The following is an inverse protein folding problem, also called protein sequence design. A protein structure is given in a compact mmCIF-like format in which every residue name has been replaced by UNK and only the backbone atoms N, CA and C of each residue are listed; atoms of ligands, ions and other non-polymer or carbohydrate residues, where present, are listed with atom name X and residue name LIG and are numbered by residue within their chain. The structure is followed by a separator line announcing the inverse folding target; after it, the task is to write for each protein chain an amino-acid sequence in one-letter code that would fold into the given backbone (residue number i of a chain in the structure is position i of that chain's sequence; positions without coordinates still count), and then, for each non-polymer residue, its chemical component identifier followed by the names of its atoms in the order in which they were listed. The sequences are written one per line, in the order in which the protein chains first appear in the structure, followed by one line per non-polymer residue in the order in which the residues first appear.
data_IF_874624564148
#
_entry.id   IF_874624564148
#
_cell.length_a   1.000
_cell.length_b   1.000
_cell.length_c   1.000
_cell.angle_alpha   90.00
_cell.angle_beta   90.00
_cell.angle_gamma   90.00
#
_symmetry.space_group_name_H-M   'P 1'
#
loop_
_entity.id
_entity.type
_entity.pdbx_description
1 polymer ?
#
# COMPACT_ATOMS: atom_id res chain seq x y z
N UNK A 1 -17.67 6.94 46.39
CA UNK A 1 -16.58 7.67 45.27
C UNK A 1 -15.74 7.27 44.04
N UNK A 2 -15.83 7.46 43.19
CA UNK A 2 -15.34 6.81 41.87
C UNK A 2 -14.55 8.21 41.00
N UNK A 3 -13.51 8.37 41.25
CA UNK A 3 -12.76 9.30 40.98
C UNK A 3 -12.36 9.13 39.41
N UNK A 4 -12.95 10.18 38.21
CA UNK A 4 -13.10 9.88 37.00
C UNK A 4 -11.67 10.56 36.81
N UNK A 5 -10.84 10.10 36.44
CA UNK A 5 -9.47 10.47 35.70
C UNK A 5 -9.55 11.10 34.18
N UNK A 6 -9.38 12.56 34.17
CA UNK A 6 -9.67 13.24 32.97
C UNK A 6 -8.33 13.40 32.11
N UNK A 7 -8.89 12.87 30.41
CA UNK A 7 -7.52 12.73 30.03
C UNK A 7 -6.81 13.62 29.58
N UNK A 8 -5.58 13.73 29.83
CA UNK A 8 -4.33 14.90 29.19
C UNK A 8 -4.43 15.22 27.75
N UNK A 9 -5.02 16.03 28.18
CA UNK A 9 -4.75 16.55 26.29
C UNK A 9 -3.30 17.35 26.04
N UNK A 10 -2.61 16.33 25.44
CA UNK A 10 -1.40 16.83 25.23
C UNK A 10 -1.27 17.34 23.53
N UNK A 11 -1.98 18.93 23.95
CA UNK A 11 -1.58 20.02 22.73
C UNK A 11 0.04 19.84 22.42
N UNK A 12 0.41 18.82 21.68
CA UNK A 12 2.02 19.56 20.85
C UNK A 12 1.43 20.14 19.83
N UNK A 13 1.95 21.26 20.08
CA UNK A 13 2.34 22.07 19.33
C UNK A 13 3.14 21.71 18.05
N UNK A 14 2.90 21.74 17.26
CA UNK A 14 3.70 21.38 15.99
C UNK A 14 3.89 22.65 14.94
N UNK A 15 5.42 23.10 15.78
CA UNK A 15 6.62 23.90 15.44
C UNK A 15 7.44 23.52 15.02
N UNK A 16 7.40 22.52 13.65
CA UNK A 16 8.72 22.08 12.82
C UNK A 16 8.29 21.92 11.87
N UNK A 17 9.01 22.25 10.68
CA UNK A 17 8.72 22.03 9.22
C UNK A 17 8.90 20.53 9.12
N UNK A 18 7.66 19.51 9.32
CA UNK A 18 7.60 18.47 9.36
C UNK A 18 8.23 17.80 7.84
N UNK A 19 9.06 17.15 7.69
CA UNK A 19 9.63 16.58 6.59
C UNK A 19 8.65 15.89 5.99
N UNK A 20 8.25 15.95 4.48
CA UNK A 20 7.09 15.14 4.39
C UNK A 20 7.77 13.88 3.64
N UNK A 21 7.57 12.77 4.14
CA UNK A 21 8.36 10.98 3.75
C UNK A 21 7.09 10.70 3.07
N UNK A 22 7.53 10.25 1.79
CA UNK A 22 6.74 9.05 0.77
C UNK A 22 7.45 8.05 0.37
N UNK A 23 7.47 6.73 0.94
CA UNK A 23 7.98 5.51 0.57
C UNK A 23 7.42 5.39 -1.26
N UNK A 24 8.42 5.01 -1.81
CA UNK A 24 8.28 3.78 -2.91
C UNK A 24 8.24 2.46 -2.65
N UNK A 25 7.53 1.24 -2.88
CA UNK A 25 7.34 -0.13 -2.07
C UNK A 25 7.18 -0.93 -3.15
N UNK A 26 8.37 -1.13 -4.17
CA UNK A 26 7.93 -2.20 -4.98
C UNK A 26 8.42 -3.64 -4.17
N UNK A 27 7.94 -5.04 -4.94
CA UNK A 27 7.97 -6.21 -4.18
C UNK A 27 8.78 -6.97 -5.83
N UNK A 28 10.04 -6.96 -4.94
CA UNK A 28 10.92 -7.83 -5.75
C UNK A 28 10.42 -9.26 -6.70
N UNK A 29 9.63 -9.07 -6.85
CA UNK A 29 9.25 -10.59 -7.60
C UNK A 29 9.42 -10.44 -9.36
N UNK A 30 10.82 -9.81 -9.42
CA UNK A 30 11.10 -9.23 -11.18
C UNK A 30 11.55 -8.07 -11.27
N UNK A 31 11.92 -7.51 -12.42
CA UNK A 31 11.92 -6.09 -12.53
C UNK A 31 10.97 -5.35 -12.96
N UNK A 32 10.81 -3.89 -12.51
CA UNK A 32 10.11 -3.22 -12.72
C UNK A 32 9.40 -2.69 -14.28
N UNK A 33 8.12 -3.21 -14.00
CA UNK A 33 7.13 -2.90 -15.48
C UNK A 33 6.50 -1.44 -15.54
N UNK A 34 6.20 -0.95 -16.57
CA UNK A 34 5.60 0.06 -16.54
C UNK A 34 4.78 1.21 -16.19
N UNK A 35 3.71 0.13 -15.33
CA UNK A 35 2.78 0.47 -14.31
C UNK A 35 3.51 0.52 -12.95
N UNK A 36 4.31 -0.55 -13.06
CA UNK A 36 5.35 0.02 -11.49
C UNK A 36 6.09 1.27 -11.59
N UNK A 37 6.61 1.65 -12.73
CA UNK A 37 7.24 3.52 -12.99
C UNK A 37 6.45 4.15 -12.76
N UNK A 38 5.19 3.86 -13.08
CA UNK A 38 4.11 5.10 -13.10
C UNK A 38 3.51 5.63 -11.76
N UNK A 39 3.98 3.93 -10.22
CA UNK A 39 3.48 4.63 -9.41
C UNK A 39 4.80 5.04 -8.63
N UNK A 40 5.78 4.68 -9.40
CA UNK A 40 7.42 5.07 -8.43
C UNK A 40 7.72 6.28 -8.70
N UNK A 41 7.41 6.85 -10.58
CA UNK A 41 7.20 8.04 -10.86
C UNK A 41 6.22 9.21 -10.14
N UNK A 42 4.88 8.93 -9.73
CA UNK A 42 4.14 9.56 -9.41
C UNK A 42 4.68 9.74 -7.42
N UNK A 43 5.21 8.80 -6.86
CA UNK A 43 6.03 9.29 -5.46
C UNK A 43 6.58 9.96 -5.30
N UNK A 44 7.47 9.51 -6.85
CA UNK A 44 8.79 10.32 -6.75
C UNK A 44 8.26 12.22 -6.97
N UNK A 45 7.65 12.36 -7.51
CA UNK A 45 7.15 13.53 -8.17
C UNK A 45 6.58 14.17 -7.43
N UNK A 46 6.26 13.73 -6.13
CA UNK A 46 4.93 14.16 -5.40
C UNK A 46 5.52 14.25 -3.98
N UNK A 47 6.76 13.85 -3.81
CA UNK A 47 7.85 13.80 -2.69
C UNK A 47 8.72 15.13 -3.34
N UNK A 48 9.19 15.18 -4.25
CA UNK A 48 9.92 16.27 -4.61
C UNK A 48 9.14 17.83 -5.19
N UNK A 49 7.83 17.44 -5.63
CA UNK A 49 7.00 18.97 -5.69
C UNK A 49 7.32 19.42 -4.56
N UNK A 50 7.10 18.33 -3.11
CA UNK A 50 6.53 19.21 -1.64
C UNK A 50 7.98 20.09 -0.69
N UNK A 51 8.89 19.48 -1.56
CA UNK A 51 10.47 19.54 -0.99
C UNK A 51 10.54 17.95 0.44
N UNK A 52 10.09 17.40 -0.06
CA UNK A 52 10.16 16.32 1.20
C UNK A 52 10.93 14.95 0.62
N UNK A 53 11.37 14.10 1.19
CA UNK A 53 11.48 13.19 1.43
C UNK A 53 11.23 12.00 0.23
N UNK A 54 11.98 11.30 -0.38
CA UNK A 54 11.41 9.98 -1.11
C UNK A 54 11.84 8.79 -0.55
N UNK A 55 11.59 8.02 -0.33
CA UNK A 55 11.96 6.72 0.82
C UNK A 55 11.77 5.35 -0.47
N UNK A 56 12.80 4.66 -0.16
CA UNK A 56 12.13 3.35 -0.95
C UNK A 56 12.29 1.94 0.10
N UNK A 57 11.68 1.39 -0.06
CA UNK A 57 11.17 0.04 1.03
C UNK A 57 11.16 -0.64 -0.08
N UNK A 58 11.93 -1.99 0.36
CA UNK A 58 11.72 -3.53 -0.90
C UNK A 58 10.60 -4.11 0.27
N UNK A 59 9.86 -4.64 -0.32
CA UNK A 59 8.25 -5.21 0.39
C UNK A 59 8.79 -6.88 0.01
N UNK A 60 9.93 -7.36 0.71
CA UNK A 60 10.13 -8.82 0.45
C UNK A 60 9.39 -9.87 1.50
N UNK A 61 8.62 -9.89 2.46
CA UNK A 61 8.61 -10.61 3.48
C UNK A 61 7.69 -11.98 3.03
N UNK A 62 6.70 -12.00 1.33
CA UNK A 62 6.70 -12.83 0.92
C UNK A 62 7.44 -13.81 0.12
N UNK A 63 8.30 -14.59 0.83
CA UNK A 63 9.48 -14.72 0.54
C UNK A 63 9.62 -15.92 -0.90
N UNK A 64 8.02 -16.79 -1.12
CA UNK A 64 8.18 -17.42 -2.19
C UNK A 64 7.93 -16.89 -3.43
N UNK A 65 7.66 -15.08 -3.49
CA UNK A 65 7.68 -14.88 -4.73
C UNK A 65 8.48 -13.68 -4.87
N UNK A 66 9.78 -14.00 -4.47
CA UNK A 66 10.72 -13.23 -4.58
C UNK A 66 12.07 -13.39 -5.32
N UNK A 67 12.02 -13.09 -6.33
CA UNK A 67 13.36 -13.47 -7.45
C UNK A 67 14.95 -13.22 -6.92
N UNK A 68 15.59 -13.64 -6.83
CA UNK A 68 16.94 -13.21 -6.48
C UNK A 68 17.53 -12.22 -7.31
N UNK A 69 18.13 -11.38 -6.94
CA UNK A 69 18.41 -10.56 -7.43
C UNK A 69 17.42 -8.96 -8.06
N UNK A 70 16.44 -9.25 -7.99
CA UNK A 70 15.10 -8.53 -8.37
C UNK A 70 15.20 -6.81 -7.74
N UNK A 71 15.43 -6.94 -6.17
CA UNK A 71 15.62 -5.94 -5.70
C UNK A 71 16.86 -4.72 -5.95
N UNK A 72 17.90 -5.48 -6.17
CA UNK A 72 19.38 -4.54 -6.93
C UNK A 72 18.61 -3.79 -8.12
N UNK A 73 18.05 -4.70 -8.83
CA UNK A 73 17.40 -4.53 -10.17
C UNK A 73 16.85 -3.50 -10.42
N UNK A 74 15.77 -3.56 -9.36
CA UNK A 74 14.68 -2.12 -9.10
C UNK A 74 15.45 -1.12 -8.81
N UNK A 75 16.47 -1.48 -7.88
CA UNK A 75 17.23 -0.24 -7.42
C UNK A 75 17.96 0.39 -8.30
N UNK A 76 18.62 -0.02 -9.08
CA UNK A 76 19.57 0.09 -11.25
C UNK A 76 18.76 0.53 -11.66
N UNK A 77 17.56 0.26 -12.02
CA UNK A 77 16.66 0.53 -12.52
C UNK A 77 15.94 1.96 -11.98
N UNK A 78 15.99 2.47 -11.20
CA UNK A 78 15.19 3.86 -10.50
C UNK A 78 16.09 4.22 -10.38
N UNK A 79 18.12 4.32 -10.08
CA UNK A 79 18.84 5.31 -10.72
C UNK A 79 18.99 5.53 -11.92
N UNK A 80 18.73 4.64 -13.02
CA UNK A 80 18.99 4.88 -14.08
C UNK A 80 18.09 6.05 -14.92
N UNK A 81 16.72 6.12 -14.02
CA UNK A 81 15.37 6.85 -14.40
C UNK A 81 16.18 8.49 -13.84
N UNK A 82 16.86 8.31 -12.84
CA UNK A 82 17.57 9.60 -12.17
C UNK A 82 16.82 10.27 -11.08
N UNK A 83 15.59 8.86 -10.45
CA UNK A 83 15.13 8.82 -9.43
C UNK A 83 15.93 8.30 -8.31
N UNK A 84 16.56 9.38 -7.49
CA UNK A 84 17.29 9.24 -6.40
C UNK A 84 16.47 9.64 -4.98
N UNK A 85 16.52 8.04 -4.47
CA UNK A 85 16.07 7.95 -2.98
C UNK A 85 16.92 8.98 -2.10
N UNK A 86 16.09 9.21 -1.04
CA UNK A 86 16.69 9.60 0.45
C UNK A 86 17.17 8.93 1.55
N UNK A 87 18.01 8.76 2.59
CA UNK A 87 18.03 7.93 3.45
C UNK A 87 18.80 6.58 2.83
N UNK A 88 18.43 5.39 3.39
CA UNK A 88 18.79 3.89 3.51
C UNK A 88 17.37 3.13 2.97
N UNK A 89 18.23 2.49 1.66
CA UNK A 89 16.80 1.63 1.13
C UNK A 89 16.33 0.22 2.61
N UNK A 90 15.21 0.06 2.70
CA UNK A 90 14.84 -0.45 3.89
C UNK A 90 14.07 -1.89 3.40
N UNK A 91 14.70 -3.05 4.41
CA UNK A 91 13.81 -4.30 3.73
C UNK A 91 12.58 -4.75 4.62
N UNK A 92 11.87 -5.32 4.02
CA UNK A 92 10.99 -5.77 5.27
C UNK A 92 11.09 -6.89 6.08
N UNK A 93 12.14 -7.75 5.05
CA UNK A 93 12.86 -8.90 5.90
C UNK A 93 13.14 -9.00 6.89
N UNK A 94 14.13 -7.33 7.47
CA UNK A 94 14.92 -7.23 8.47
C UNK A 94 14.16 -6.44 9.77
N UNK A 95 12.83 -6.87 9.34
CA UNK A 95 12.09 -5.67 10.16
C UNK A 95 11.01 -6.51 11.06
N UNK A 96 11.15 -7.76 10.56
CA UNK A 96 9.92 -8.60 11.19
C UNK A 96 10.27 -8.71 12.85
N UNK A 97 10.88 -8.22 13.59
CA UNK A 97 10.46 -7.97 15.27
C UNK A 97 9.65 -6.70 15.79
N UNK A 98 9.43 -5.91 14.39
CA UNK A 98 8.75 -4.68 14.69
C UNK A 98 6.77 -5.14 14.16
N UNK A 99 6.93 -6.26 13.66
CA UNK A 99 5.42 -6.87 12.72
C UNK A 99 5.56 -7.59 14.62
N UNK A 100 6.51 -8.07 15.26
CA UNK A 100 6.30 -9.54 16.25
C UNK A 100 5.57 -8.23 17.34
N UNK A 101 5.70 -7.31 17.49
CA UNK A 101 5.45 -6.14 18.89
C UNK A 101 4.22 -5.71 18.45
N UNK A 102 4.05 -5.14 17.15
CA UNK A 102 2.67 -5.08 16.83
C UNK A 102 1.53 -6.17 16.62
N UNK A 103 2.08 -7.29 16.22
CA UNK A 103 0.84 -8.82 16.85
C UNK A 103 0.69 -8.18 18.27
N UNK A 104 1.70 -8.82 18.94
CA UNK A 104 1.46 -8.50 20.73
C UNK A 104 0.83 -7.35 20.97
N UNK A 105 0.81 -6.44 20.40
CA UNK A 105 -0.43 -5.59 20.78
C UNK A 105 -1.47 -5.62 20.85
N UNK A 106 -1.51 -6.31 19.51
CA UNK A 106 -3.20 -6.38 18.92
C UNK A 106 -3.99 -7.83 19.47
N UNK A 107 -3.04 -8.58 20.58
CA UNK A 107 -3.27 -9.63 21.05
C UNK A 107 -4.51 -9.90 21.33
N UNK A 108 -5.35 -8.79 22.07
CA UNK A 108 -6.90 -8.94 22.21
C UNK A 108 -7.88 -9.09 21.01
N UNK A 109 -7.21 -8.15 19.38
CA UNK A 109 -7.59 -7.96 18.43
C UNK A 109 -7.51 -9.06 17.50
N UNK A 110 -6.70 -9.86 17.28
CA UNK A 110 -6.50 -11.07 17.11
C UNK A 110 -7.13 -12.14 17.23
N UNK A 111 -7.16 -13.26 16.09
CA UNK A 111 -7.88 -14.70 16.76
C UNK A 111 -7.03 -15.25 15.54
N UNK A 112 -6.59 -17.18 16.40
CA UNK A 112 -5.96 -18.31 15.57
C UNK A 112 -7.25 -19.03 14.48
N UNK A 113 -6.73 -18.94 12.82
CA UNK A 113 -7.94 -19.27 11.82
C UNK A 113 -7.11 -20.76 11.21
N UNK A 114 -8.45 -21.58 11.67
CA UNK A 114 -7.79 -22.91 10.71
C UNK A 114 -8.51 -23.27 9.64
N UNK A 115 -9.31 -22.13 8.79
CA UNK A 115 -9.57 -22.28 7.49
C UNK A 115 -8.61 -22.32 6.49
N UNK A 116 -8.93 -23.34 5.40
CA UNK A 116 -8.44 -23.33 4.03
C UNK A 116 -9.11 -22.69 3.39
N UNK A 117 -8.10 -21.97 2.02
CA UNK A 117 -8.94 -21.27 0.88
C UNK A 117 -9.68 -21.79 0.33
N UNK A 118 -10.31 -23.41 0.35
CA UNK A 118 -11.39 -23.94 -0.17
C UNK A 118 -12.45 -23.58 0.73
N UNK A 119 -12.39 -23.80 1.71
CA UNK A 119 -13.44 -23.84 3.20
C UNK A 119 -13.62 -22.42 2.58
N UNK A 120 -13.25 -21.45 3.39
CA UNK A 120 -13.66 -20.05 2.67
C UNK A 120 -14.53 -20.11 1.93
N UNK A 121 -14.05 -20.03 0.30
CA UNK A 121 -14.53 -20.21 -0.77
C UNK A 121 -15.91 -20.46 -1.05
N UNK A 122 -16.16 -22.11 -0.34
CA UNK A 122 -17.14 -22.66 -0.06
C UNK A 122 -18.49 -21.86 0.57
N UNK A 123 -17.88 -21.45 1.50
CA UNK A 123 -18.53 -20.63 2.52
C UNK A 123 -19.01 -19.10 1.92
N UNK A 124 -18.13 -18.57 1.61
CA UNK A 124 -18.86 -17.15 0.63
C UNK A 124 -19.54 -17.42 -0.55
N UNK A 125 -19.32 -18.95 -1.20
CA UNK A 125 -20.48 -19.00 -2.27
C UNK A 125 -22.10 -19.22 -1.50
N UNK A 126 -21.92 -19.78 -0.39
CA UNK A 126 -23.13 -20.07 0.35
C UNK A 126 -23.66 -18.89 0.78
N UNK A 127 -23.12 -18.12 1.31
CA UNK A 127 -23.69 -16.42 1.93
C UNK A 127 -23.89 -15.61 0.58
N UNK A 128 -23.26 -15.69 -0.69
CA UNK A 128 -23.44 -15.00 -1.63
C UNK A 128 -24.72 -15.71 -2.37
N UNK A 129 -24.96 -16.90 -2.29
CA UNK A 129 -26.79 -17.50 -2.96
C UNK A 129 -27.82 -17.37 -1.08
N UNK A 130 -27.40 -16.72 -0.51
CA UNK A 130 -28.51 -16.22 0.31
C UNK A 130 -28.58 -15.13 0.70
N UNK A 131 -27.56 -14.39 0.40
CA UNK A 131 -27.24 -12.88 0.62
C UNK A 131 -27.05 -11.39 -0.13
N UNK A 132 -26.52 -12.80 -1.55
CA UNK A 132 -25.99 -11.55 -2.87
C UNK A 132 -25.05 -11.68 -3.05
N UNK A 133 -24.61 -11.50 -3.90
CA UNK A 133 -22.83 -11.72 -4.37
C UNK A 133 -21.92 -10.60 -3.70
N UNK A 134 -21.91 -9.41 -2.76
CA UNK A 134 -21.07 -8.80 -2.52
C UNK A 134 -20.90 -9.57 -0.97
N UNK A 135 -21.74 -10.33 -0.68
CA UNK A 135 -21.81 -11.10 0.81
C UNK A 135 -20.42 -12.04 0.97
N UNK A 136 -20.11 -12.67 -0.63
CA UNK A 136 -19.26 -13.17 -0.79
C UNK A 136 -17.78 -12.90 -0.67
N UNK A 137 -17.04 -11.58 -0.23
CA UNK A 137 -16.24 -11.13 -0.72
C UNK A 137 -15.45 -11.30 0.69
N UNK A 138 -16.37 -11.13 1.86
CA UNK A 138 -16.17 -11.08 3.27
C UNK A 138 -15.93 -12.65 4.16
N UNK A 139 -14.89 -12.77 4.88
CA UNK A 139 -14.74 -13.74 5.51
C UNK A 139 -15.97 -14.08 6.20
N UNK A 140 -16.60 -15.37 6.69
CA UNK A 140 -17.42 -15.31 7.33
C UNK A 140 -17.40 -15.56 9.03
N UNK A 141 -16.43 -15.46 9.47
CA UNK A 141 -16.07 -15.84 11.13
C UNK A 141 -15.90 -17.04 11.71
N UNK A 142 -15.64 -18.02 10.43
CA UNK A 142 -16.14 -19.27 10.98
C UNK A 142 -14.93 -19.65 12.32
N UNK A 143 -13.61 -19.42 12.73
CA UNK A 143 -13.13 -19.65 13.68
C UNK A 143 -13.03 -17.98 14.37
N UNK A 144 -14.25 -17.84 14.66
CA UNK A 144 -13.87 -16.27 15.09
C UNK A 144 -14.23 -16.83 16.75
N UNK A 145 -14.88 -17.12 17.31
CA UNK A 145 -15.88 -18.10 18.40
C UNK A 145 -14.34 -18.87 18.97
N UNK A 146 -13.56 -19.14 18.68
CA UNK A 146 -12.81 -20.46 18.22
C UNK A 146 -12.13 -21.08 17.13
N UNK A 147 -11.26 -22.50 17.27
CA UNK A 147 -11.37 -23.51 16.46
C UNK A 147 -12.12 -24.49 16.66
N UNK A 148 -12.67 -25.02 15.26
CA UNK A 148 -13.42 -26.25 15.70
C UNK A 148 -12.47 -27.48 16.48
N UNK A 149 -13.36 -28.48 16.81
CA UNK A 149 -12.33 -29.43 17.51
C UNK A 149 -11.87 -30.16 16.62
N UNK A 150 -10.29 -30.48 16.36
CA UNK A 150 -9.44 -31.55 15.44
C UNK A 150 -8.88 -29.94 14.64
N UNK A 151 -9.35 -28.99 14.77
CA UNK A 151 -8.73 -28.00 13.40
C UNK A 151 -7.39 -27.22 14.57
N UNK A 152 -6.41 -27.32 13.33
CA UNK A 152 -5.12 -26.49 13.70
C UNK A 152 -5.42 -25.11 13.27
N UNK A 153 -4.65 -24.00 14.26
CA UNK A 153 -4.15 -23.10 13.61
C UNK A 153 -3.41 -22.82 12.54
N UNK A 154 -3.75 -21.91 11.68
CA UNK A 154 -3.05 -22.12 10.41
C UNK A 154 -2.54 -20.47 10.25
N UNK A 155 -3.59 -19.41 10.09
CA UNK A 155 -3.48 -18.15 10.27
C UNK A 155 -3.62 -17.63 11.65
N UNK A 156 -3.86 -16.46 11.54
CA UNK A 156 -3.65 -14.96 12.73
C UNK A 156 -4.77 -13.69 11.58
N UNK A 157 -5.88 -13.80 12.56
CA UNK A 157 -6.91 -13.08 12.02
C UNK A 157 -7.56 -12.18 12.79
N UNK A 158 -7.43 -10.69 12.33
CA UNK A 158 -7.94 -9.23 13.30
C UNK A 158 -9.19 -9.67 13.04
N UNK A 159 -9.92 -9.34 14.23
CA UNK A 159 -11.07 -8.83 14.29
C UNK A 159 -11.81 -7.47 13.67
N UNK A 160 -12.94 -7.52 12.96
CA UNK A 160 -13.50 -5.99 12.86
C UNK A 160 -14.34 -5.96 13.96
N UNK A 161 -15.12 -4.94 13.74
CA UNK A 161 -16.34 -4.97 14.17
C UNK A 161 -17.45 -5.33 13.96
N UNK A 162 -18.13 -6.07 14.46
CA UNK A 162 -19.32 -6.78 14.12
C UNK A 162 -20.62 -6.22 13.73
N UNK A 163 -21.18 -5.04 15.17
CA UNK A 163 -22.26 -4.12 14.84
C UNK A 163 -21.99 -2.97 15.50
N UNK A 164 -22.23 -1.98 15.40
CA UNK A 164 -22.86 -1.43 14.27
C UNK A 164 -21.99 -1.23 13.15
N UNK A 165 -22.32 -1.28 12.25
CA UNK A 165 -21.64 -0.53 11.47
C UNK A 165 -20.49 0.33 11.65
N UNK A 166 -19.39 0.08 11.16
CA UNK A 166 -18.12 0.74 10.85
C UNK A 166 -17.44 1.06 9.72
N UNK A 167 -17.72 2.35 9.55
CA UNK A 167 -17.38 3.04 8.13
C UNK A 167 -16.18 3.96 8.44
N UNK A 168 -14.92 3.31 7.78
CA UNK A 168 -13.77 4.13 7.71
C UNK A 168 -13.76 4.87 6.48
N UNK A 169 -13.75 6.35 6.62
CA UNK A 169 -13.26 7.12 5.69
C UNK A 169 -12.59 7.55 5.45
N UNK A 170 -11.77 8.52 4.39
CA UNK A 170 -10.47 9.33 4.03
C UNK A 170 -10.89 10.07 2.77
N UNK A 171 -9.55 11.09 2.68
CA UNK A 171 -9.32 11.99 1.97
C UNK A 171 -8.50 11.74 0.47
N UNK A 172 -9.31 11.08 -0.42
CA UNK A 172 -8.08 10.52 -1.49
C UNK A 172 -7.76 12.05 -2.62
N UNK A 173 -6.36 12.33 -2.47
CA UNK A 173 -5.75 13.44 -3.60
C UNK A 173 -5.95 13.00 -4.68
N UNK A 174 -6.41 11.89 -5.61
CA UNK A 174 -6.88 11.89 -6.76
C UNK A 174 -8.30 11.41 -6.90
N UNK A 175 -9.26 10.45 -6.19
CA UNK A 175 -10.20 9.86 -6.37
C UNK A 175 -11.19 10.84 -5.63
N UNK A 176 -10.90 11.83 -4.42
CA UNK A 176 -11.84 12.24 -3.66
C UNK A 176 -12.13 11.85 -2.71
N UNK A 177 -13.60 12.22 -1.75
CA UNK A 177 -13.91 11.01 -0.81
C UNK A 177 -14.22 9.64 -0.74
N UNK A 178 -13.59 9.18 0.00
CA UNK A 178 -13.36 7.34 -0.31
C UNK A 178 -13.72 6.61 1.44
N UNK A 179 -15.06 6.06 1.51
CA UNK A 179 -15.68 5.47 2.36
C UNK A 179 -15.77 3.88 2.15
N UNK A 180 -15.81 2.81 3.03
CA UNK A 180 -15.91 1.44 2.97
C UNK A 180 -16.56 1.10 4.49
N UNK A 181 -17.41 0.24 4.85
CA UNK A 181 -17.70 0.04 5.68
C UNK A 181 -17.33 -2.10 5.97
N UNK A 182 -15.78 -1.27 7.45
CA UNK A 182 -15.50 -2.36 8.02
C UNK A 182 -16.43 -3.84 7.94
N UNK A 183 -17.06 -3.63 8.55
CA UNK A 183 -17.79 -4.61 9.48
C UNK A 183 -18.52 -5.55 7.95
N UNK A 184 -19.28 -4.76 6.75
CA UNK A 184 -19.96 -5.13 6.08
C UNK A 184 -19.40 -5.97 4.56
N UNK A 185 -18.39 -4.73 4.57
CA UNK A 185 -17.73 -4.97 2.94
C UNK A 185 -16.49 -5.96 3.33
N UNK A 186 -15.72 -5.71 4.34
CA UNK A 186 -14.06 -5.96 4.70
C UNK A 186 -14.41 -7.71 5.79
N UNK A 187 -14.55 -7.33 6.68
CA UNK A 187 -15.05 -8.84 7.65
C UNK A 187 -13.29 -8.56 8.19
N UNK A 188 -13.55 -9.82 8.96
CA UNK A 188 -11.94 -10.55 9.47
C UNK A 188 -10.86 -10.80 8.62
N UNK A 189 -9.60 -9.95 8.40
CA UNK A 189 -8.80 -10.56 7.47
C UNK A 189 -7.31 -10.63 8.13
N UNK A 190 -6.79 -11.57 7.32
CA UNK A 190 -5.14 -11.93 7.86
C UNK A 190 -4.35 -10.99 7.89
N UNK A 191 -3.74 -11.44 9.11
CA UNK A 191 -2.30 -10.36 9.68
C UNK A 191 -1.50 -11.22 9.59
N UNK A 192 -1.09 -12.47 9.66
CA UNK A 192 -0.52 -13.30 9.51
C UNK A 192 -0.74 -14.20 8.83
N UNK A 193 -0.12 -15.21 7.74
CA UNK A 193 -0.62 -16.42 6.98
C UNK A 193 -0.33 -17.52 7.30
N UNK A 194 -1.10 -18.39 6.80
CA UNK A 194 -1.04 -19.94 7.02
C UNK A 194 0.35 -20.65 6.67
N UNK A 195 1.26 -20.12 5.80
CA UNK A 195 2.52 -20.16 5.47
C UNK A 195 4.01 -19.46 6.76
N UNK A 196 3.11 -19.15 7.54
CA UNK A 196 4.39 -18.29 8.64
C UNK A 196 4.30 -16.72 8.15
N UNK A 197 3.93 -16.05 6.70
CA UNK A 197 4.68 -15.16 6.45
C UNK A 197 3.33 -13.98 6.86
N UNK A 198 4.35 -12.93 7.02
CA UNK A 198 3.96 -11.13 7.32
C UNK A 198 2.55 -11.18 5.94
N UNK A 199 1.13 -10.95 6.51
CA UNK A 199 0.31 -10.16 5.53
C UNK A 199 0.44 -9.23 5.39
N UNK A 200 0.88 -8.26 4.10
CA UNK A 200 0.93 -7.23 3.38
C UNK A 200 0.36 -6.44 4.55
N UNK A 201 -0.96 -6.21 4.56
CA UNK A 201 -1.60 -5.68 5.71
C UNK A 201 -1.25 -4.90 6.90
N UNK A 202 -0.68 -6.18 7.82
CA UNK A 202 0.47 -5.52 9.14
C UNK A 202 1.96 -4.93 8.64
N UNK A 203 2.34 -5.54 7.59
CA UNK A 203 3.82 -5.24 7.33
C UNK A 203 3.74 -3.77 7.00
N UNK A 204 3.07 -3.28 6.16
CA UNK A 204 2.90 -2.24 5.49
C UNK A 204 2.57 -0.82 6.60
N UNK A 205 1.65 -1.02 7.60
CA UNK A 205 1.34 -0.64 8.35
C UNK A 205 1.97 0.03 9.83
N UNK A 206 2.97 -0.96 10.12
CA UNK A 206 3.84 -0.66 10.86
C UNK A 206 5.09 -0.45 10.14
N UNK A 207 5.40 -0.38 9.35
CA UNK A 207 6.69 0.20 8.60
C UNK A 207 6.52 1.93 8.39
N UNK A 208 5.55 1.93 8.10
CA UNK A 208 5.16 3.41 7.69
C UNK A 208 4.73 3.98 8.89
N UNK A 209 3.77 3.94 9.92
CA UNK A 209 4.57 4.19 11.27
C UNK A 209 6.28 4.10 11.49
N UNK A 210 6.95 3.10 11.84
CA UNK A 210 8.12 3.54 12.55
C UNK A 210 9.18 3.81 11.33
N UNK A 211 8.50 4.46 10.01
CA UNK A 211 9.88 4.72 9.03
C UNK A 211 8.79 6.50 9.43
N UNK A 212 7.61 6.99 10.29
CA UNK A 212 7.08 8.33 9.71
C UNK A 212 6.79 8.83 8.81
N UNK A 213 5.99 8.00 7.24
CA UNK A 213 5.28 8.36 6.35
C UNK A 213 3.97 8.64 6.54
N UNK A 214 4.29 10.24 6.09
CA UNK A 214 3.10 11.11 6.10
C UNK A 214 2.31 11.34 4.89
N UNK A 215 2.85 10.35 3.41
CA UNK A 215 1.90 10.53 2.68
C UNK A 215 2.27 9.33 1.82
N UNK A 216 1.36 8.37 1.39
CA UNK A 216 1.37 7.40 0.38
C UNK A 216 1.43 7.60 -0.65
N UNK A 217 1.64 7.49 -1.88
CA UNK A 217 1.43 7.32 -3.53
C UNK A 217 1.91 6.27 -4.12
N UNK A 218 0.73 5.61 -4.45
CA UNK A 218 0.38 4.40 -5.31
C UNK A 218 -0.53 4.04 -5.90
N UNK A 219 -0.80 2.79 -6.75
CA UNK A 219 -1.61 2.61 -7.76
C UNK A 219 -3.26 2.43 -7.39
N UNK A 220 -4.08 2.88 -7.94
CA UNK A 220 -5.13 2.77 -7.57
C UNK A 220 -5.80 1.09 -7.29
N UNK A 221 -5.09 0.20 -7.65
CA UNK A 221 -5.25 -0.99 -7.09
C UNK A 221 -5.34 -1.61 -5.59
N UNK A 222 -4.90 -0.67 -4.72
CA UNK A 222 -4.55 -0.47 -3.58
C UNK A 222 -5.35 0.04 -2.61
N UNK A 223 -6.48 0.60 -3.31
CA UNK A 223 -7.70 1.38 -2.72
C UNK A 223 -8.63 1.18 -2.05
N UNK A 224 -8.63 -0.32 -2.05
CA UNK A 224 -9.19 -0.78 -0.92
C UNK A 224 -9.05 -1.32 -0.18
N UNK A 225 -7.68 -1.27 -0.06
CA UNK A 225 -6.46 -1.76 1.28
C UNK A 225 -6.24 -0.62 1.86
N UNK A 226 -6.87 0.36 1.94
CA UNK A 226 -6.53 1.85 2.91
C UNK A 226 -7.76 1.73 3.73
N UNK A 227 -8.82 1.51 3.77
CA UNK A 227 -9.63 1.60 4.60
C UNK A 227 -9.22 0.10 6.20
N UNK A 228 -8.61 -1.07 5.52
CA UNK A 228 -7.93 -2.13 6.31
C UNK A 228 -6.51 -1.57 7.01
N UNK A 229 -6.31 -0.82 6.33
CA UNK A 229 -4.70 -0.07 6.71
C UNK A 229 -4.68 0.86 7.75
N UNK A 230 -6.29 1.93 7.87
CA UNK A 230 -6.35 2.64 8.43
C UNK A 230 -7.02 2.12 10.08
N UNK A 231 -7.82 1.19 9.28
CA UNK A 231 -8.43 0.94 10.83
C UNK A 231 -7.46 -0.17 11.58
N UNK A 232 -6.16 -0.77 11.04
CA UNK A 232 -5.12 -1.18 11.81
C UNK A 232 -3.97 0.06 12.62
N UNK A 233 -3.82 0.80 11.51
CA UNK A 233 -3.59 2.24 12.43
C UNK A 233 -4.50 2.64 13.33
N UNK A 234 -5.51 3.21 13.56
CA UNK A 234 -6.45 3.21 14.84
C UNK A 234 -5.93 1.86 16.03
N UNK A 235 -5.93 0.96 15.97
CA UNK A 235 -5.87 -0.30 16.90
C UNK A 235 -4.44 0.13 17.15
N UNK A 236 -3.19 0.21 16.57
CA UNK A 236 -1.70 0.53 16.71
C UNK A 236 -1.93 1.79 17.22
N UNK A 237 -2.72 3.14 17.38
CA UNK A 237 -2.34 4.61 17.79
C UNK A 237 -1.50 4.93 17.15
N UNK A 238 -1.38 4.52 15.53
CA UNK A 238 -0.43 5.24 14.47
C UNK A 238 -1.12 6.78 13.81
N UNK A 239 -0.61 7.27 13.62
CA UNK A 239 -0.93 8.37 12.58
C UNK A 239 -1.67 7.94 11.11
N UNK A 240 -2.73 8.57 11.14
CA UNK A 240 -3.18 7.95 9.09
C UNK A 240 -2.68 9.07 8.67
N UNK A 241 -1.70 8.80 7.63
CA UNK A 241 -0.88 9.66 6.62
C UNK A 241 -1.87 9.82 5.15
N UNK A 242 -1.74 10.55 4.43
CA UNK A 242 -2.24 11.55 3.12
C UNK A 242 -2.55 10.12 2.38
N UNK A 243 -3.09 10.04 1.33
CA UNK A 243 -3.39 9.66 0.67
C UNK A 243 -3.16 9.89 -0.59
N UNK A 244 -2.94 9.38 -1.98
CA UNK A 244 -3.23 9.34 -3.69
C UNK A 244 -2.92 8.29 -3.99
N UNK A 245 -4.00 7.71 -4.33
CA UNK A 245 -4.11 6.47 -5.34
C UNK A 245 -4.24 6.80 -7.05
N UNK A 246 -2.72 6.35 -7.98
CA UNK A 246 -2.67 7.03 -9.49
C UNK A 246 -3.38 6.14 -10.03
N UNK A 247 -3.77 5.97 -11.56
CA UNK A 247 -4.47 5.03 -11.89
C UNK A 247 -3.50 3.89 -12.59
N UNK A 248 -4.44 3.08 -12.48
CA UNK A 248 -3.25 1.87 -13.01
C UNK A 248 -3.03 1.94 -14.77
N UNK A 249 -2.22 1.37 -14.87
CA UNK A 249 -1.63 0.99 -16.48
C UNK A 249 -2.56 -0.30 -16.72
N UNK A 250 -3.12 -0.44 -17.90
CA UNK A 250 -4.21 -1.48 -18.57
C UNK A 250 -3.19 -2.38 -19.53
N UNK A 251 -3.98 -2.96 -19.90
CA UNK A 251 -2.90 -3.78 -21.18
C UNK A 251 -4.11 -3.67 -22.09
N UNK A 252 -4.22 -4.62 -23.38
CA UNK A 252 -4.86 -4.13 -24.68
C UNK A 252 -6.30 -4.81 -24.17
N UNK A 253 -6.22 -5.79 -23.38
CA UNK A 253 -7.48 -6.48 -22.79
C UNK A 253 -8.17 -6.15 -21.87
N UNK A 254 -7.93 -4.75 -21.29
CA UNK A 254 -8.05 -3.82 -20.23
C UNK A 254 -8.23 -4.50 -18.89
N UNK A 255 -7.24 -5.71 -18.59
CA UNK A 255 -6.63 -5.91 -17.73
C UNK A 255 -5.09 -5.08 -16.74
N UNK A 256 -5.42 -5.28 -15.50
CA UNK A 256 -3.95 -4.56 -15.01
C UNK A 256 -3.22 -5.21 -15.41
N UNK A 257 -1.90 -4.28 -15.88
CA UNK A 257 -0.65 -4.49 -16.49
C UNK A 257 -0.11 -4.79 -15.35
N UNK A 258 0.48 -6.49 -15.43
CA UNK A 258 1.27 -6.76 -13.82
C UNK A 258 1.93 -8.25 -14.77
N UNK A 259 2.94 -8.23 -13.87
CA UNK A 259 4.17 -9.52 -14.41
C UNK A 259 3.29 -10.95 -14.40
N UNK A 260 2.18 -11.39 -13.68
CA UNK A 260 1.06 -12.26 -14.50
C UNK A 260 0.60 -12.02 -15.81
N UNK A 261 0.05 -10.77 -16.05
CA UNK A 261 -0.46 -10.79 -17.61
C UNK A 261 0.97 -10.35 -18.13
N UNK A 262 1.68 -10.84 -18.36
CA UNK A 262 3.11 -10.81 -19.72
C UNK A 262 3.76 -9.54 -19.15
N UNK A 263 3.45 -8.71 -18.24
CA UNK A 263 4.35 -7.47 -18.52
C UNK A 263 6.12 -7.40 -18.89
N UNK A 264 6.42 -6.67 -19.28
CA UNK A 264 7.72 -6.60 -20.01
C UNK A 264 8.46 -5.41 -18.89
N UNK A 265 9.53 -5.51 -18.63
CA UNK A 265 10.58 -5.25 -17.89
C UNK A 265 10.81 -3.69 -19.04
N UNK A 266 10.43 -2.74 -18.50
CA UNK A 266 10.26 -1.19 -18.91
C UNK A 266 11.78 -0.77 -19.49
N UNK A 267 12.63 -1.39 -19.06
CA UNK A 267 14.17 -0.81 -18.88
C UNK A 267 15.18 -2.00 -19.67
N UNK A 268 14.67 -3.22 -19.96
CA UNK A 268 15.66 -4.06 -20.61
C UNK A 268 17.13 -3.55 -20.94
N UNK A 269 17.89 -3.19 -20.13
CA UNK A 269 19.17 -2.88 -21.10
C UNK A 269 19.25 -1.41 -21.76
N UNK A 270 18.20 -1.02 -21.73
CA UNK A 270 17.91 0.39 -22.57
C UNK A 270 19.24 1.18 -22.15
N UNK A 271 19.79 2.19 -22.67
CA UNK A 271 20.32 3.86 -22.62
C UNK A 271 19.68 4.57 -22.50
N UNK A 272 19.98 5.64 -21.24
CA UNK A 272 19.39 6.89 -21.16
C UNK A 272 18.15 7.40 -21.73
N UNK A 273 18.67 7.73 -23.14
CA UNK A 273 17.45 8.32 -24.45
C UNK A 273 16.52 7.20 -24.54
N UNK A 274 16.66 5.89 -24.71
CA UNK A 274 15.70 5.21 -24.98
C UNK A 274 15.04 5.28 -23.53
N UNK A 275 15.26 5.10 -22.41
CA UNK A 275 14.87 5.26 -21.05
C UNK A 275 13.73 6.62 -21.15
N UNK A 276 14.11 7.53 -21.63
CA UNK A 276 13.53 8.60 -21.72
C UNK A 276 12.27 8.68 -22.47
N UNK A 277 12.46 8.34 -23.93
CA UNK A 277 11.77 8.44 -25.17
C UNK A 277 10.75 7.48 -24.71
N UNK A 278 10.98 6.47 -24.22
CA UNK A 278 10.26 5.13 -24.22
C UNK A 278 9.15 4.79 -23.19
N UNK A 279 9.90 4.98 -21.74
CA UNK A 279 9.45 4.80 -20.38
C UNK A 279 9.12 6.28 -20.35
N UNK A 280 9.99 7.40 -19.13
CA UNK A 280 9.77 7.62 -18.89
C UNK A 280 8.49 9.49 -19.76
N UNK A 281 8.66 9.68 -20.38
CA UNK A 281 7.59 10.77 -21.14
C UNK A 281 6.33 9.84 -21.21
N UNK A 282 6.38 8.29 -21.85
CA UNK A 282 5.30 7.61 -21.57
C UNK A 282 4.29 7.70 -20.40
N UNK A 283 5.43 7.16 -18.99
CA UNK A 283 4.54 7.24 -17.95
C UNK A 283 4.08 8.68 -17.87
N UNK A 284 5.19 9.65 -17.71
CA UNK A 284 4.70 11.05 -17.64
C UNK A 284 3.12 11.63 -18.52
N UNK A 285 3.36 11.18 -19.65
CA UNK A 285 1.96 11.36 -20.54
C UNK A 285 0.74 10.78 -19.79
N UNK A 286 0.58 9.46 -19.34
CA UNK A 286 -0.16 8.30 -18.26
C UNK A 286 -0.87 9.06 -17.42
N UNK A 287 0.37 10.05 -16.40
CA UNK A 287 0.35 10.57 -15.26
C UNK A 287 -0.89 12.16 -15.45
N UNK A 288 -0.69 12.43 -17.01
CA UNK A 288 -1.22 13.62 -17.53
C UNK A 288 -0.54 15.10 -17.22
N UNK A 289 0.39 14.76 -17.67
CA UNK A 289 1.57 15.72 -17.41
C UNK A 289 2.07 15.60 -19.08
N UNK A 290 1.73 16.89 -19.70
CA UNK A 290 2.42 17.58 -20.70
C UNK A 290 3.70 17.64 -20.52
N UNK A 291 4.47 16.94 -20.36
CA UNK A 291 6.42 17.42 -20.67
C UNK A 291 6.51 16.95 -21.55
N UNK A 292 7.75 17.60 -22.27
CA UNK A 292 8.72 17.61 -23.06
C UNK A 292 9.97 17.54 -22.78
N UNK A 293 11.58 16.65 -23.19
CA UNK A 293 12.68 17.00 -22.76
C UNK A 293 13.57 16.03 -23.49
N UNK A 294 14.61 16.53 -23.49
CA UNK A 294 15.95 16.06 -24.30
C UNK A 294 16.90 15.25 -23.14
N UNK A 295 16.92 15.56 -21.96
CA UNK A 295 17.89 15.15 -21.28
C UNK A 295 16.98 14.18 -19.97
N UNK A 296 17.75 13.83 -19.29
CA UNK A 296 16.82 13.31 -17.18
C UNK A 296 16.72 14.35 -17.00
N UNK A 297 17.74 15.29 -16.78
CA UNK A 297 17.44 16.64 -15.75
C UNK A 297 16.96 17.50 -16.25
N UNK A 298 16.67 17.78 -17.30
CA UNK A 298 15.56 18.59 -18.15
C UNK A 298 14.17 18.29 -17.98
N UNK A 299 13.91 16.62 -18.35
CA UNK A 299 12.74 15.64 -17.69
C UNK A 299 12.60 16.13 -16.19
N UNK A 300 13.00 16.08 -14.94
CA UNK A 300 12.64 16.22 -13.94
C UNK A 300 12.73 17.54 -13.70
N UNK A 301 13.18 18.42 -14.20
CA UNK A 301 12.82 19.94 -13.93
C UNK A 301 11.43 20.63 -14.39
N UNK A 302 10.96 19.95 -15.41
CA UNK A 302 9.91 19.83 -16.29
C UNK A 302 8.74 19.46 -15.30
N UNK A 303 8.61 18.26 -15.17
CA UNK A 303 7.79 17.07 -14.59
C UNK A 303 7.53 17.12 -12.77
N UNK A 304 8.49 17.79 -12.44
CA UNK A 304 7.85 18.09 -11.09
C UNK A 304 6.92 19.53 -10.66
N UNK A 305 7.40 20.33 -11.08
CA UNK A 305 6.19 21.52 -11.20
C UNK A 305 5.00 21.06 -12.09
N UNK A 306 4.98 20.55 -13.16
CA UNK A 306 3.95 20.19 -13.81
C UNK A 306 3.09 19.39 -12.88
N UNK A 307 3.72 18.26 -12.36
CA UNK A 307 2.96 17.64 -10.90
C UNK A 307 2.36 18.42 -9.97
N UNK A 308 2.63 19.31 -9.37
CA UNK A 308 2.45 20.34 -8.79
C UNK A 308 1.25 21.00 -9.15
N UNK A 309 1.10 21.51 -10.24
CA UNK A 309 0.07 22.44 -10.65
C UNK A 309 -1.01 21.08 -11.03
N UNK A 310 -0.54 20.13 -11.41
CA UNK A 310 -2.13 19.06 -11.61
C UNK A 310 -2.59 18.83 -10.30
N UNK A 311 -1.94 18.71 -9.78
CA UNK A 311 -2.74 18.16 -7.92
C UNK A 311 -3.40 19.58 -7.72
N UNK A 312 -2.72 21.12 -7.70
CA UNK A 312 -3.42 21.77 -7.53
C UNK A 312 -4.86 22.39 -7.75
N UNK A 313 -4.90 21.82 -9.37
CA UNK A 313 -6.12 21.66 -10.25
C UNK A 313 -7.09 20.76 -10.21
N UNK A 314 -6.87 19.45 -9.36
CA UNK A 314 -7.68 18.46 -8.71
C UNK A 314 -8.45 18.79 -7.49
N UNK A 315 -7.37 19.45 -6.79
CA UNK A 315 -8.08 20.62 -5.61
C UNK A 315 -8.92 20.84 -5.54
N UNK A 316 -8.84 21.62 -6.45
CA UNK A 316 -9.99 22.85 -6.76
C UNK A 316 -11.26 22.87 -7.19
N UNK A 317 -11.69 21.30 -7.43
CA UNK A 317 -12.92 20.45 -7.89
C UNK A 317 -13.47 19.52 -6.60
#
# INVERSE_FOLDING_TARGET
MLTRRRPLAHTLAHDSASFLHRPFRPLPTGPLHLGSLVAAMASYLDAKAHGGQWLVRIEDVDGDRNVAGADRHILASLQRCGMQWDGDVTWQTQRTALYDAALAQLADSVYPCGCSRREIADSQTRLAAQHGANASLVYPGTCRAGLAPGKVARALRLRTPVEPAHVVGFQDRWHGRVEQDITHEVGDFVVRRADGFWAYQLAVVVDDGAQGITDIVRGADLLDSTPRQLYLQELLGLPHPRYLHVPVVLNDDGEKLSKQTGAQAFDNGAGTADLLAHALLPAARFLGLAVTADSLPAFWQAAIPAWKRLLRERDAF
#
